data_IF_081456810018
#
_entry.id   IF_081456810018
#
_cell.length_a   1.000
_cell.length_b   1.000
_cell.length_c   1.000
_cell.angle_alpha   90.00
_cell.angle_beta   90.00
_cell.angle_gamma   90.00
#
_symmetry.space_group_name_H-M   'P 1'
#
loop_
_entity.id
_entity.type
_entity.pdbx_description
1 polymer ?
#
# COMPACT_ATOMS: atom_id res chain seq x y z
N UNK A 1 16.36 0.66 -44.61
CA UNK A 1 17.15 2.04 -44.63
C UNK A 1 17.94 2.51 -43.35
N UNK A 2 18.58 3.02 -42.81
CA UNK A 2 18.74 4.08 -41.42
C UNK A 2 17.57 4.45 -40.98
N UNK A 3 16.97 4.93 -42.02
CA UNK A 3 15.69 6.12 -41.20
C UNK A 3 14.38 4.64 -40.44
N UNK A 4 14.65 3.76 -41.40
CA UNK A 4 13.57 2.56 -40.83
C UNK A 4 14.19 1.90 -39.50
N UNK A 5 15.43 1.66 -39.11
CA UNK A 5 15.91 1.06 -37.61
C UNK A 5 15.47 2.43 -37.02
N UNK A 6 15.63 3.85 -36.91
CA UNK A 6 15.51 4.71 -35.94
C UNK A 6 14.07 4.78 -36.12
N UNK A 7 13.23 5.03 -36.60
CA UNK A 7 11.61 4.82 -36.89
C UNK A 7 11.56 3.82 -35.81
N UNK A 8 11.71 2.67 -35.79
CA UNK A 8 11.36 1.10 -34.93
C UNK A 8 11.64 1.17 -34.03
N UNK A 9 12.90 1.70 -33.20
CA UNK A 9 13.74 1.66 -31.97
C UNK A 9 13.13 2.82 -31.79
N UNK A 10 12.42 3.67 -31.70
CA UNK A 10 11.76 4.76 -31.52
C UNK A 10 10.31 4.37 -31.43
N UNK A 11 9.56 3.28 -31.99
CA UNK A 11 8.62 2.70 -31.33
C UNK A 11 8.63 1.84 -30.55
N UNK A 12 9.69 0.94 -30.37
CA UNK A 12 10.18 0.10 -29.55
C UNK A 12 10.47 0.99 -28.00
N UNK A 13 11.00 1.85 -28.09
CA UNK A 13 10.92 2.72 -27.40
C UNK A 13 9.88 3.15 -26.77
N UNK A 14 8.89 3.59 -27.19
CA UNK A 14 7.85 4.52 -27.01
C UNK A 14 6.71 3.59 -26.72
N UNK A 15 6.73 2.33 -26.77
CA UNK A 15 6.01 1.13 -26.36
C UNK A 15 7.06 0.78 -24.68
N UNK A 16 7.94 0.81 -24.92
CA UNK A 16 8.80 -0.10 -23.79
C UNK A 16 8.79 0.91 -22.63
N UNK A 17 8.42 2.66 -22.71
CA UNK A 17 8.53 3.49 -21.96
C UNK A 17 6.88 3.85 -21.61
N UNK A 18 5.95 3.51 -22.24
CA UNK A 18 4.67 3.77 -21.48
C UNK A 18 4.20 4.66 -20.83
N UNK A 19 4.33 5.56 -21.84
CA UNK A 19 3.91 6.79 -21.30
C UNK A 19 2.01 6.63 -21.70
N UNK A 20 1.31 6.22 -20.91
CA UNK A 20 0.17 5.90 -20.41
C UNK A 20 -0.72 6.93 -21.21
N UNK A 21 -1.09 7.28 -22.48
CA UNK A 21 -2.30 8.40 -23.08
C UNK A 21 -3.47 8.12 -22.52
N UNK A 22 -3.39 7.49 -20.85
CA UNK A 22 -4.60 7.67 -20.34
C UNK A 22 -3.92 8.29 -18.89
N UNK A 23 -5.16 9.06 -18.70
CA UNK A 23 -4.27 10.83 -17.86
C UNK A 23 -4.89 9.89 -16.12
N UNK A 24 -4.09 8.97 -16.11
CA UNK A 24 -3.90 9.33 -14.33
C UNK A 24 -2.31 9.34 -14.42
N UNK A 25 -1.66 10.57 -14.26
CA UNK A 25 -0.14 10.04 -13.48
C UNK A 25 -0.16 9.88 -12.05
N UNK A 26 0.43 8.63 -12.50
CA UNK A 26 0.07 8.06 -10.89
C UNK A 26 1.25 8.82 -9.81
N UNK A 27 0.34 9.47 -9.08
CA UNK A 27 0.85 10.20 -7.55
C UNK A 27 2.30 9.85 -6.84
N UNK A 28 2.59 8.29 -7.64
CA UNK A 28 3.77 7.77 -6.63
C UNK A 28 4.66 7.71 -7.85
N UNK A 29 6.06 8.16 -7.41
CA UNK A 29 7.07 7.61 -7.86
C UNK A 29 7.38 6.06 -8.39
N UNK A 30 8.33 5.67 -9.03
CA UNK A 30 8.52 4.45 -8.82
C UNK A 30 9.10 3.96 -7.29
N UNK A 31 10.20 4.73 -6.98
CA UNK A 31 10.56 4.42 -5.85
C UNK A 31 9.10 3.93 -4.32
N UNK A 32 8.82 5.44 -4.77
CA UNK A 32 7.55 4.78 -3.60
C UNK A 32 6.74 3.99 -4.26
N UNK A 33 6.53 3.08 -4.95
CA UNK A 33 5.61 2.08 -5.29
C UNK A 33 6.41 0.95 -4.77
N UNK A 34 7.97 0.93 -5.04
CA UNK A 34 8.83 -0.17 -4.53
C UNK A 34 8.76 -0.29 -3.02
N UNK A 35 8.88 1.09 -2.73
CA UNK A 35 8.76 0.89 -1.13
C UNK A 35 6.82 0.66 -0.26
N UNK A 36 6.19 0.88 -0.95
CA UNK A 36 5.37 0.56 -0.21
C UNK A 36 4.82 -0.96 -0.99
N UNK A 37 5.39 -1.57 -1.83
CA UNK A 37 5.48 -2.97 -2.36
C UNK A 37 5.67 -3.53 -1.54
N UNK A 38 7.45 -3.09 -1.27
CA UNK A 38 8.52 -3.94 -0.31
C UNK A 38 7.56 -4.20 1.40
N UNK A 39 6.62 -2.95 2.09
CA UNK A 39 5.92 -2.89 3.03
C UNK A 39 4.88 -3.51 3.07
N UNK A 40 4.23 -3.76 1.87
CA UNK A 40 3.25 -4.97 2.05
C UNK A 40 3.59 -6.60 2.14
N UNK A 41 5.24 -6.50 1.66
CA UNK A 41 5.40 -8.06 1.63
C UNK A 41 6.11 -8.67 3.10
N UNK A 42 6.52 -7.23 3.74
CA UNK A 42 6.61 -7.78 5.11
C UNK A 42 5.83 -8.05 6.36
N UNK A 43 5.59 -9.35 7.18
CA UNK A 43 4.79 -9.77 7.54
C UNK A 43 4.78 -9.02 9.08
N UNK A 44 5.66 -8.40 9.38
CA UNK A 44 6.05 -7.96 10.84
C UNK A 44 5.42 -6.31 10.65
N UNK A 45 4.80 -5.80 9.62
CA UNK A 45 4.23 -4.18 9.80
C UNK A 45 2.75 -4.40 9.25
N UNK A 46 1.77 -3.78 10.15
CA UNK A 46 0.89 -3.84 10.01
C UNK A 46 0.06 -2.52 9.75
N UNK A 47 -0.63 -2.19 8.41
CA UNK A 47 -1.06 -0.79 8.14
C UNK A 47 -2.12 -0.56 8.23
N UNK A 48 -2.66 0.01 9.11
CA UNK A 48 -4.07 0.69 9.09
C UNK A 48 -4.68 1.41 8.86
N UNK A 49 -6.21 1.77 8.02
CA UNK A 49 -6.47 3.06 7.39
C UNK A 49 -7.14 3.51 8.90
N UNK A 50 -6.66 4.95 8.82
CA UNK A 50 -7.03 5.67 10.02
C UNK A 50 -8.38 6.09 9.80
N UNK A 51 -9.26 6.29 11.17
CA UNK A 51 -10.46 6.71 11.25
C UNK A 51 -11.07 8.15 10.89
N UNK A 52 -9.64 8.73 11.28
CA UNK A 52 -9.66 10.43 10.61
C UNK A 52 -8.65 10.73 9.52
N UNK A 53 -9.26 11.47 8.58
CA UNK A 53 -8.43 12.27 7.91
C UNK A 53 -7.29 11.25 6.97
N UNK A 54 -7.52 10.66 5.80
CA UNK A 54 -6.28 10.06 4.82
C UNK A 54 -5.51 9.08 5.50
N UNK A 55 -5.21 9.67 6.63
CA UNK A 55 -3.45 9.22 6.81
C UNK A 55 -3.57 7.23 7.43
N UNK A 56 -2.92 6.69 7.10
CA UNK A 56 -2.18 5.47 7.51
C UNK A 56 -0.95 4.75 7.87
N UNK A 57 -1.44 4.71 9.75
CA UNK A 57 -0.47 4.14 10.60
C UNK A 57 -0.12 2.50 10.14
N UNK A 58 1.46 2.95 10.14
CA UNK A 58 2.39 1.86 9.98
C UNK A 58 3.05 1.21 11.12
N UNK A 59 2.90 0.19 11.73
CA UNK A 59 3.41 -0.26 13.39
C UNK A 59 4.05 -1.88 13.27
N UNK A 60 4.49 -1.98 13.60
CA UNK A 60 4.92 -3.45 14.05
C UNK A 60 3.51 -4.22 14.65
N UNK A 61 3.53 -5.53 14.16
CA UNK A 61 2.48 -6.35 14.90
C UNK A 61 2.65 -6.66 16.08
N UNK A 62 3.54 -7.03 16.84
CA UNK A 62 4.12 -7.12 18.79
C UNK A 62 3.22 -5.82 19.21
N UNK A 63 3.57 -4.47 18.77
CA UNK A 63 3.44 -3.36 19.32
C UNK A 63 1.90 -3.40 19.07
N UNK A 64 1.41 -3.36 17.81
CA UNK A 64 0.05 -3.28 17.65
C UNK A 64 -0.94 -3.95 18.69
N UNK A 65 -0.54 -5.77 18.69
CA UNK A 65 -0.78 -6.81 19.61
C UNK A 65 -1.14 -5.98 20.92
N UNK A 66 0.23 -5.70 21.30
CA UNK A 66 0.28 -5.52 22.85
C UNK A 66 -0.66 -3.66 23.23
N UNK A 67 -0.56 -3.20 22.23
CA UNK A 67 -1.28 -1.91 22.43
C UNK A 67 -2.66 -1.69 22.78
N UNK A 68 -3.24 -3.10 21.75
CA UNK A 68 -4.62 -3.16 21.78
C UNK A 68 -5.16 -3.96 22.91
N UNK A 69 -4.39 -4.91 23.48
CA UNK A 69 -4.39 -6.00 24.69
C UNK A 69 -4.48 -4.98 25.67
N UNK A 70 -3.24 -3.70 25.88
CA UNK A 70 -3.33 -2.74 26.89
C UNK A 70 -4.61 -1.79 27.34
N UNK A 71 -5.32 -1.81 25.74
CA UNK A 71 -6.80 -0.66 25.98
C UNK A 71 -8.11 -1.59 26.06
N UNK A 72 -7.81 -2.89 25.93
CA UNK A 72 -8.78 -3.73 26.04
C UNK A 72 -9.36 -4.40 26.92
N UNK A 73 -7.33 -4.41 27.92
CA UNK A 73 -7.44 -4.82 29.46
C UNK A 73 -8.68 -3.69 30.45
N UNK A 74 -9.51 -3.18 30.52
CA UNK A 74 -10.07 -2.37 31.00
C UNK A 74 -11.32 -2.88 31.16
N UNK A 75 -12.14 -2.34 32.72
CA UNK A 75 -13.84 -2.81 32.85
C UNK A 75 -14.67 -2.26 32.04
N UNK A 76 -14.20 -1.32 31.06
CA UNK A 76 -15.28 -1.02 29.99
C UNK A 76 -15.15 -2.16 28.93
N UNK A 77 -14.76 -3.41 28.92
CA UNK A 77 -14.60 -4.46 27.57
C UNK A 77 -15.29 -5.19 28.56
N UNK A 78 -16.03 -6.60 27.70
CA UNK A 78 -16.22 -7.57 28.09
C UNK A 78 -16.26 -8.52 27.18
N UNK A 79 -15.53 -9.63 27.04
CA UNK A 79 -15.40 -10.60 25.84
C UNK A 79 -16.89 -11.49 25.59
N UNK A 80 -17.76 -11.02 24.89
CA UNK A 80 -18.78 -11.96 24.36
C UNK A 80 -18.55 -13.45 23.54
N UNK A 81 -19.27 -14.55 23.85
CA UNK A 81 -19.24 -15.83 24.07
C UNK A 81 -19.66 -15.98 22.33
N UNK A 82 -20.70 -15.25 21.94
CA UNK A 82 -21.51 -15.03 21.10
C UNK A 82 -21.37 -13.54 20.17
N UNK A 83 -21.25 -13.97 18.97
CA UNK A 83 -21.70 -12.29 17.81
C UNK A 83 -22.43 -11.77 17.93
N UNK A 84 -22.40 -10.41 18.20
CA UNK A 84 -24.12 -9.54 18.91
C UNK A 84 -24.37 -9.30 17.64
N UNK A 85 -24.12 -9.33 16.37
CA UNK A 85 -24.19 -8.51 15.35
C UNK A 85 -25.16 -9.40 14.47
N UNK A 86 -25.48 -10.47 14.77
CA UNK A 86 -26.06 -11.81 14.08
C UNK A 86 -27.41 -11.75 14.62
#
# INVERSE_FOLDING_TARGET
DKEDIVSEVKRVLEQQLGFDKTGRSENLSKSQRKAIKTLKEDENTIIIPTDKGGKVVVMNVEDYIKKIKEKLDTKAYQKLDEDPSK
#
